data_IF_839007652550
#
_entry.id   IF_839007652550
#
_cell.length_a   1.000
_cell.length_b   1.000
_cell.length_c   1.000
_cell.angle_alpha   90.00
_cell.angle_beta   90.00
_cell.angle_gamma   90.00
#
_symmetry.space_group_name_H-M   'P 1'
#
loop_
_entity.id
_entity.type
_entity.pdbx_description
1 polymer ?
#
# COMPACT_ATOMS: atom_id res chain seq x y z
N UNK A 1 -10.73 15.59 -28.02
CA UNK A 1 -10.32 14.33 -27.67
C UNK A 1 -9.70 13.60 -26.73
N UNK A 2 -10.19 12.88 -25.96
CA UNK A 2 -9.92 11.97 -24.98
C UNK A 2 -8.60 11.94 -25.24
N UNK A 3 -7.69 12.01 -23.65
CA UNK A 3 -6.40 11.81 -23.84
C UNK A 3 -6.20 10.40 -24.06
N UNK A 4 -5.41 9.65 -24.08
CA UNK A 4 -5.47 8.32 -24.14
C UNK A 4 -5.49 7.94 -23.25
N UNK A 5 -5.97 6.63 -22.55
CA UNK A 5 -5.23 6.05 -21.63
C UNK A 5 -4.22 5.86 -20.87
N UNK A 6 -3.54 6.34 -20.15
CA UNK A 6 -1.80 5.96 -19.72
C UNK A 6 -1.81 4.62 -19.74
N UNK A 7 -1.00 3.87 -20.17
CA UNK A 7 -0.50 3.17 -20.47
C UNK A 7 -0.32 2.16 -19.60
N UNK A 8 -0.51 1.13 -18.88
CA UNK A 8 -0.24 0.29 -17.48
C UNK A 8 1.26 0.59 -17.21
N UNK A 9 2.13 0.95 -16.65
CA UNK A 9 3.49 0.71 -16.27
C UNK A 9 3.81 -0.29 -15.38
N UNK A 10 4.59 -1.30 -15.65
CA UNK A 10 4.85 -2.29 -15.82
C UNK A 10 6.25 -2.95 -15.85
N UNK A 11 7.42 -3.42 -15.29
CA UNK A 11 8.51 -3.72 -15.51
C UNK A 11 9.58 -3.13 -14.32
N UNK A 12 10.83 -3.14 -14.59
CA UNK A 12 12.52 -2.67 -13.91
C UNK A 12 11.60 -1.25 -14.11
N UNK A 13 12.25 0.02 -13.14
CA UNK A 13 12.18 1.09 -12.90
C UNK A 13 13.68 1.38 -11.94
N UNK A 14 14.11 2.23 -12.33
CA UNK A 14 14.94 3.29 -11.71
C UNK A 14 14.70 3.73 -10.19
N UNK A 15 15.26 3.52 -9.23
CA UNK A 15 14.49 4.40 -7.78
C UNK A 15 14.89 6.15 -8.27
N UNK A 16 13.74 6.39 -7.63
CA UNK A 16 14.24 7.90 -7.04
C UNK A 16 14.68 8.05 -6.00
N UNK A 17 15.11 9.70 -6.22
CA UNK A 17 15.95 9.97 -5.20
C UNK A 17 15.45 9.40 -3.81
N UNK A 18 14.47 9.31 -3.29
CA UNK A 18 13.63 9.96 -2.11
C UNK A 18 13.24 8.34 -1.51
N UNK A 19 13.68 7.49 -3.01
CA UNK A 19 13.50 5.39 -2.12
C UNK A 19 15.16 5.35 -2.03
N UNK A 20 15.99 5.69 -3.07
CA UNK A 20 17.39 5.57 -2.51
C UNK A 20 18.02 6.57 -1.07
N UNK A 21 17.24 7.32 -0.53
CA UNK A 21 17.40 8.14 0.56
C UNK A 21 16.80 6.89 2.02
N UNK A 22 15.50 6.84 1.35
CA UNK A 22 15.24 5.85 2.84
C UNK A 22 15.57 4.47 2.59
N UNK A 23 16.11 3.68 1.54
CA UNK A 23 16.98 2.31 1.88
C UNK A 23 18.37 2.77 2.47
N UNK A 24 18.60 3.31 1.58
CA UNK A 24 20.20 4.22 3.23
C UNK A 24 19.93 4.14 4.51
N UNK A 25 19.01 5.04 4.74
CA UNK A 25 18.72 5.46 5.80
C UNK A 25 18.19 4.48 7.01
N UNK A 26 17.11 3.04 6.29
CA UNK A 26 16.67 2.55 7.04
C UNK A 26 17.19 0.93 7.10
N UNK A 27 17.64 0.88 6.08
CA UNK A 27 18.13 -0.53 5.47
C UNK A 27 17.17 -1.89 6.09
N UNK A 28 17.48 -2.78 6.57
CA UNK A 28 16.98 -3.72 7.30
C UNK A 28 15.41 -3.56 7.89
N UNK A 29 15.33 -2.25 8.43
CA UNK A 29 14.23 -1.84 8.90
C UNK A 29 13.05 -0.56 8.01
N UNK A 30 13.44 -0.85 6.56
CA UNK A 30 12.74 -0.06 5.94
C UNK A 30 11.46 -0.55 5.35
N UNK A 31 11.45 -1.71 5.55
CA UNK A 31 9.96 -2.43 5.89
C UNK A 31 8.77 -1.95 6.88
N UNK A 32 9.05 -1.10 7.60
CA UNK A 32 8.15 -0.62 8.54
C UNK A 32 7.57 0.78 8.60
N UNK A 33 7.94 1.42 7.43
CA UNK A 33 8.44 2.93 6.75
C UNK A 33 6.76 3.33 6.20
N UNK A 34 5.66 3.05 6.53
CA UNK A 34 4.33 3.28 6.05
C UNK A 34 3.68 4.66 6.64
N UNK A 35 2.92 5.15 5.67
CA UNK A 35 1.63 6.04 6.56
C UNK A 35 0.49 5.37 6.60
N UNK A 36 -0.15 5.50 7.61
CA UNK A 36 -1.50 5.46 7.95
C UNK A 36 -2.70 6.34 8.19
N UNK A 37 -3.52 5.82 7.46
CA UNK A 37 -4.83 6.97 7.94
C UNK A 37 -6.17 5.49 8.50
N UNK A 38 -6.98 6.56 9.05
CA UNK A 38 -8.71 5.66 9.67
C UNK A 38 -9.75 6.41 9.38
N UNK A 39 -10.26 6.00 8.60
CA UNK A 39 -12.02 6.40 8.17
C UNK A 39 -13.18 5.74 8.40
N UNK A 40 -13.98 6.27 9.08
CA UNK A 40 -15.07 6.16 9.52
C UNK A 40 -15.79 5.58 8.20
N UNK A 41 -16.32 4.36 8.29
CA UNK A 41 -17.06 4.11 7.54
C UNK A 41 -18.91 3.92 7.82
N UNK A 42 -19.98 4.36 6.40
CA UNK A 42 -21.37 3.82 7.13
C UNK A 42 -21.61 2.07 7.64
N UNK A 43 -22.47 1.82 8.91
CA UNK A 43 -23.02 1.00 9.70
C UNK A 43 -23.51 -0.07 8.11
N UNK A 44 -24.06 0.21 7.18
CA UNK A 44 -24.56 -1.09 6.57
C UNK A 44 -23.27 -1.29 5.12
N UNK A 45 -22.52 -0.69 5.28
CA UNK A 45 -21.28 -1.32 4.51
C UNK A 45 -21.68 -2.82 3.56
N UNK A 46 -21.03 -2.96 2.56
CA UNK A 46 -20.78 -4.24 1.82
C UNK A 46 -19.79 -4.61 2.02
N UNK A 47 -18.83 -5.80 2.88
CA UNK A 47 -17.52 -5.35 3.06
C UNK A 47 -16.91 -6.25 1.83
N UNK A 48 -17.71 -7.02 1.07
CA UNK A 48 -17.32 -7.79 -0.30
C UNK A 48 -16.84 -6.36 -1.28
N UNK A 49 -17.84 -5.93 -1.33
CA UNK A 49 -17.71 -4.56 -2.16
C UNK A 49 -16.35 -3.65 -1.94
N UNK A 50 -16.39 -3.63 -0.63
CA UNK A 50 -14.92 -2.73 -0.17
C UNK A 50 -13.96 -3.51 -0.59
N UNK A 51 -13.52 -4.70 -0.19
CA UNK A 51 -12.56 -5.52 -0.50
C UNK A 51 -12.31 -5.40 -1.83
N UNK A 52 -13.32 -5.91 -2.56
CA UNK A 52 -13.32 -5.95 -4.25
C UNK A 52 -12.52 -4.58 -5.08
N UNK A 53 -13.25 -3.13 -3.78
CA UNK A 53 -12.80 -1.78 -4.45
C UNK A 53 -11.61 -1.62 -4.01
N UNK A 54 -11.27 -2.27 -2.70
CA UNK A 54 -9.46 -2.03 -2.60
C UNK A 54 -8.49 -3.16 -3.41
N UNK A 55 -8.86 -3.78 -3.80
CA UNK A 55 -8.15 -4.64 -4.91
C UNK A 55 -8.01 -4.06 -6.27
N UNK A 56 -8.97 -3.19 -6.73
CA UNK A 56 -9.53 -2.43 -8.04
C UNK A 56 -8.51 -1.37 -7.68
N UNK A 57 -8.43 -0.55 -6.57
CA UNK A 57 -7.34 0.37 -6.36
C UNK A 57 -6.39 0.32 -6.40
N UNK A 58 -5.60 -0.80 -5.91
CA UNK A 58 -4.44 -1.79 -6.08
C UNK A 58 -4.38 -2.59 -7.51
N UNK A 59 -4.58 -2.77 -8.42
CA UNK A 59 -5.34 -2.91 -9.63
C UNK A 59 -4.64 -1.76 -10.71
N UNK A 60 -5.57 -0.56 -9.91
CA UNK A 60 -5.80 0.38 -11.00
C UNK A 60 -4.41 1.40 -10.87
N UNK A 61 -3.68 1.57 -9.22
CA UNK A 61 -2.64 2.43 -9.60
C UNK A 61 -1.33 1.15 -9.69
N UNK A 62 -0.39 1.45 -10.26
CA UNK A 62 0.84 1.00 -11.10
C UNK A 62 1.51 1.02 -9.75
N UNK A 63 2.04 2.18 -8.67
CA UNK A 63 2.73 2.32 -7.81
C UNK A 63 2.47 1.46 -6.21
N UNK A 64 0.61 0.66 -6.35
CA UNK A 64 0.82 -0.50 -5.82
C UNK A 64 1.08 -1.36 -5.50
N UNK A 65 1.44 -1.24 -7.23
CA UNK A 65 2.01 -3.07 -7.42
C UNK A 65 3.46 -3.01 -7.79
N UNK A 66 4.02 -1.90 -7.00
CA UNK A 66 6.21 -2.07 -6.67
C UNK A 66 5.99 -3.39 -6.10
N UNK A 67 7.13 -3.74 -6.13
CA UNK A 67 8.23 -4.80 -5.41
C UNK A 67 9.70 -4.10 -5.55
N UNK A 68 10.19 -4.18 -4.54
CA UNK A 68 11.44 -3.84 -4.25
C UNK A 68 12.33 -4.65 -3.54
N UNK A 69 13.16 -5.11 -4.14
CA UNK A 69 13.87 -6.89 -4.57
C UNK A 69 15.64 -6.47 -4.21
N UNK A 70 16.26 -7.46 -3.56
CA UNK A 70 17.47 -7.17 -3.06
C UNK A 70 18.25 -7.41 -4.68
N UNK A 71 19.08 -6.90 -5.07
CA UNK A 71 20.14 -6.76 -6.15
C UNK A 71 21.56 -7.07 -5.70
N UNK A 72 21.92 -7.88 -6.06
CA UNK A 72 22.96 -8.73 -5.76
C UNK A 72 23.97 -7.73 -6.76
N UNK A 73 23.96 -6.84 -8.08
CA UNK A 73 24.29 -5.86 -8.88
C UNK A 73 24.69 -4.62 -8.54
N UNK A 74 25.91 -4.63 -7.65
CA UNK A 74 26.05 -3.55 -6.53
C UNK A 74 27.02 -2.41 -7.94
N UNK A 75 27.38 -3.09 -8.76
CA UNK A 75 27.24 -1.68 -9.75
C UNK A 75 26.17 -0.99 -10.51
N UNK A 76 25.08 -1.88 -10.58
CA UNK A 76 24.29 -0.97 -11.17
C UNK A 76 23.58 0.05 -10.32
N UNK A 77 23.40 0.25 -8.89
CA UNK A 77 22.91 0.30 -7.96
C UNK A 77 23.29 0.76 -6.66
N UNK A 78 23.74 1.61 -6.16
CA UNK A 78 24.35 1.63 -4.78
C UNK A 78 23.46 1.74 -3.22
N UNK A 79 22.11 1.42 -3.43
CA UNK A 79 21.47 0.90 -2.59
C UNK A 79 20.80 -0.54 -2.89
N UNK A 80 21.27 -1.17 -3.58
CA UNK A 80 20.95 -2.59 -4.00
C UNK A 80 19.72 -3.53 -4.06
N UNK A 81 19.25 -2.62 -4.87
CA UNK A 81 17.69 -2.68 -4.61
C UNK A 81 17.32 -2.51 -5.96
N UNK A 82 16.19 -3.68 -6.26
CA UNK A 82 15.70 -3.24 -7.82
C UNK A 82 13.85 -2.95 -7.01
N UNK A 83 13.84 -1.90 -8.04
CA UNK A 83 12.18 -1.44 -7.91
C UNK A 83 11.65 -2.22 -9.46
N UNK A 84 10.73 -2.87 -9.38
CA UNK A 84 9.73 -2.67 -10.49
C UNK A 84 8.58 -3.33 -10.01
N UNK A 85 7.35 -2.73 -11.26
CA UNK A 85 6.10 -2.93 -11.11
C UNK A 85 5.39 -4.36 -11.49
N UNK A 86 4.84 -4.68 -10.79
CA UNK A 86 4.16 -6.38 -11.07
C UNK A 86 3.31 -6.08 -12.06
N UNK A 87 3.17 -6.77 -13.26
CA UNK A 87 2.30 -6.95 -14.14
C UNK A 87 0.54 -7.24 -13.79
N UNK A 88 0.66 -8.43 -12.45
CA UNK A 88 -0.54 -8.54 -12.11
C UNK A 88 -0.18 -7.96 -10.68
N UNK A 89 -1.16 -7.42 -10.23
CA UNK A 89 -1.68 -7.04 -8.67
C UNK A 89 -1.59 -8.00 -8.06
N UNK A 90 -1.51 -8.12 -6.93
CA UNK A 90 -1.35 -9.09 -5.71
C UNK A 90 -2.46 -8.58 -5.27
N UNK A 91 -2.95 -9.80 -4.34
CA UNK A 91 -4.76 -9.53 -4.04
C UNK A 91 -3.89 -8.85 -2.28
N UNK A 92 -5.03 -8.35 -2.45
CA UNK A 92 -5.26 -7.76 -0.78
C UNK A 92 -5.75 -8.29 0.11
N UNK A 93 -5.70 -8.79 1.31
CA UNK A 93 -6.82 -9.09 1.97
C UNK A 93 -7.40 -8.08 2.79
N UNK A 94 -8.54 -8.12 3.08
CA UNK A 94 -9.63 -7.23 4.53
C UNK A 94 -9.52 -7.89 5.33
N UNK A 95 -8.52 -7.56 6.36
CA UNK A 95 -8.39 -8.26 7.34
C UNK A 95 -9.46 -7.88 8.68
N UNK A 96 -9.87 -8.47 9.76
CA UNK A 96 -10.99 -7.75 10.21
C UNK A 96 -11.04 -7.91 12.13
N UNK A 97 -10.48 -6.75 12.41
CA UNK A 97 -10.51 -6.79 13.97
C UNK A 97 -12.08 -6.31 14.78
N UNK A 98 -12.09 -6.74 16.13
CA UNK A 98 -13.42 -6.61 16.65
C UNK A 98 -13.18 -6.32 18.05
N UNK A 99 -11.72 -6.10 18.12
CA UNK A 99 -11.15 -5.42 19.41
C UNK A 99 -12.29 -4.55 19.91
N UNK A 100 -11.11 -3.77 21.16
CA UNK A 100 -11.85 -2.55 21.84
C UNK A 100 -11.50 -1.06 21.03
N UNK A 101 -11.99 0.17 21.00
CA UNK A 101 -11.67 1.01 19.99
C UNK A 101 -10.36 1.36 20.40
N UNK A 102 -9.55 1.21 21.74
CA UNK A 102 -8.10 1.82 22.25
C UNK A 102 -6.99 0.72 21.39
N UNK A 103 -7.13 -0.19 20.85
CA UNK A 103 -6.67 -1.14 19.93
C UNK A 103 -6.55 -0.53 18.52
N UNK A 104 -5.73 0.46 18.04
CA UNK A 104 -5.40 1.09 16.73
C UNK A 104 -4.75 -0.57 16.03
N UNK A 105 -4.94 -1.24 14.99
CA UNK A 105 -4.61 -2.38 14.35
C UNK A 105 -2.85 -1.97 14.21
N UNK A 106 -2.07 -2.71 14.55
CA UNK A 106 -0.61 -2.54 14.43
C UNK A 106 -0.46 -3.76 12.36
N UNK A 107 0.26 -3.03 11.71
CA UNK A 107 0.21 -3.36 10.19
C UNK A 107 1.51 -3.94 10.45
N UNK A 108 2.39 -3.94 11.18
CA UNK A 108 3.60 -5.12 11.39
C UNK A 108 4.18 -4.05 9.93
N UNK A 109 5.93 -4.92 9.53
CA UNK A 109 6.48 -4.64 8.54
C UNK A 109 5.82 -5.09 7.01
N UNK A 110 6.21 -4.45 6.25
CA UNK A 110 5.94 -4.72 4.73
C UNK A 110 7.01 -5.44 3.99
N UNK A 111 6.14 -6.48 3.42
CA UNK A 111 7.11 -7.35 2.81
C UNK A 111 7.66 -6.53 1.41
N UNK A 112 8.17 -6.09 1.68
CA UNK A 112 8.85 -5.44 -0.13
C UNK A 112 8.99 -5.74 -0.91
N UNK A 113 9.13 -7.12 -0.57
CA UNK A 113 9.85 -8.28 -2.27
C UNK A 113 8.95 -8.89 -2.94
N UNK A 114 7.44 -8.84 -2.06
CA UNK A 114 6.64 -9.48 -2.25
C UNK A 114 5.14 -8.24 -2.49
N UNK A 115 4.92 -7.45 -1.95
CA UNK A 115 3.68 -6.77 -1.56
C UNK A 115 2.51 -7.50 -1.15
N UNK A 116 0.83 -6.79 -0.66
CA UNK A 116 1.16 -5.63 -1.22
C UNK A 116 1.21 -4.76 -0.51
N UNK A 117 1.30 -3.56 -0.51
CA UNK A 117 2.37 -2.19 -0.39
C UNK A 117 0.84 -1.65 0.26
N UNK A 118 -0.29 -1.52 0.24
CA UNK A 118 -1.34 -1.55 0.80
C UNK A 118 -1.90 -2.58 1.86
N UNK A 119 -2.25 -2.37 2.94
CA UNK A 119 -2.87 -3.09 4.11
C UNK A 119 -4.45 -2.31 4.34
N UNK A 120 -5.26 -3.03 4.44
CA UNK A 120 -6.49 -2.72 5.25
C UNK A 120 -7.06 -3.65 6.11
N UNK A 121 -7.60 -2.85 7.66
CA UNK A 121 -8.21 -3.35 8.42
C UNK A 121 -9.60 -2.92 9.13
N UNK A 122 -10.54 -3.59 8.58
CA UNK A 122 -11.81 -3.36 9.11
C UNK A 122 -12.18 -3.38 10.96
N UNK A 123 -12.36 -2.45 11.35
CA UNK A 123 -12.96 -2.02 13.17
C UNK A 123 -14.49 -1.99 12.88
N UNK A 124 -15.20 -3.57 13.21
CA UNK A 124 -16.13 -3.73 13.55
C UNK A 124 -16.49 -3.38 15.17
N UNK A 125 -16.60 -2.51 15.67
CA UNK A 125 -16.77 -1.63 16.55
C UNK A 125 -17.94 -1.98 17.99
N UNK A 126 -18.59 -2.63 17.12
CA UNK A 126 -19.78 -3.33 18.05
C UNK A 126 -21.23 -2.56 17.57
N UNK A 127 -22.81 -3.03 17.64
CA UNK A 127 -23.74 -2.29 17.23
C UNK A 127 -23.82 -1.07 17.53
N UNK A 128 -24.68 -0.84 16.80
CA UNK A 128 -24.56 1.16 16.74
C UNK A 128 -23.75 2.27 16.20
N UNK A 129 -22.13 1.42 16.41
CA UNK A 129 -21.36 2.19 16.27
C UNK A 129 -20.69 2.12 14.60
N UNK A 130 -20.50 3.23 13.75
CA UNK A 130 -20.11 3.51 12.77
C UNK A 130 -18.11 2.47 12.81
N UNK A 131 -17.98 1.14 11.88
CA UNK A 131 -17.23 0.61 11.48
C UNK A 131 -16.28 1.86 11.03
N UNK A 132 -14.64 1.59 11.52
CA UNK A 132 -13.26 2.11 10.92
C UNK A 132 -12.78 1.62 10.25
N UNK A 133 -12.08 2.07 9.04
CA UNK A 133 -11.28 1.45 7.62
C UNK A 133 -10.36 1.63 8.30
N UNK A 134 -8.88 1.11 9.30
CA UNK A 134 -7.52 1.25 9.18
C UNK A 134 -7.17 0.96 7.79
N UNK A 135 -6.32 1.89 6.97
CA UNK A 135 -5.36 1.88 5.98
C UNK A 135 -3.85 2.05 6.01
N UNK A 136 -2.87 1.13 5.55
CA UNK A 136 -1.84 1.59 5.67
C UNK A 136 -1.11 1.16 4.28
N UNK A 137 -0.62 2.02 3.91
CA UNK A 137 0.37 2.04 2.61
C UNK A 137 1.85 2.57 2.81
N UNK A 138 2.53 1.41 2.22
CA UNK A 138 4.23 2.19 2.26
C UNK A 138 4.41 3.32 1.83
N UNK A 139 5.76 4.08 2.58
CA UNK A 139 5.95 5.24 2.19
C UNK A 139 6.69 5.21 0.19
N UNK A 140 6.89 4.17 0.16
CA UNK A 140 7.98 4.14 -1.23
C UNK A 140 6.72 4.38 -1.97
N UNK A 141 5.27 4.24 -1.82
CA UNK A 141 4.62 4.14 -3.23
C UNK A 141 3.36 5.34 -2.91
N UNK A 142 3.70 6.15 -1.81
CA UNK A 142 2.62 6.89 -1.16
C UNK A 142 3.10 8.27 -0.80
N UNK A 143 2.48 9.36 -0.78
CA UNK A 143 2.53 10.93 -0.04
C UNK A 143 1.09 11.26 0.15
N UNK A 144 1.37 12.60 0.70
CA UNK A 144 0.32 13.13 1.45
C UNK A 144 -0.73 13.73 0.48
N UNK A 145 -0.16 13.71 -0.98
CA UNK A 145 -1.52 14.15 -1.89
C UNK A 145 -1.76 12.95 -2.77
N UNK A 146 -1.44 11.73 -3.14
CA UNK A 146 -1.29 10.69 -2.98
C UNK A 146 -2.72 9.82 -2.32
N UNK A 147 -2.93 10.01 -1.13
CA UNK A 147 -3.87 9.99 -0.01
C UNK A 147 -5.34 11.10 -1.00
N UNK A 148 -5.18 11.74 -0.76
CA UNK A 148 -6.61 12.12 -1.30
C UNK A 148 -6.96 11.53 -2.68
N UNK A 149 -6.31 11.21 -3.46
CA UNK A 149 -6.47 10.42 -4.94
C UNK A 149 -7.29 8.45 -4.63
N UNK A 150 -6.30 8.59 -3.83
CA UNK A 150 -6.92 6.84 -3.07
C UNK A 150 -8.29 6.75 -2.31
N UNK A 151 -8.73 7.73 -2.25
CA UNK A 151 -10.03 8.35 -1.16
C UNK A 151 -10.69 8.95 -2.14
N UNK A 152 -10.86 9.28 -3.26
CA UNK A 152 -12.07 9.85 -4.27
C UNK A 152 -12.50 8.90 -5.44
#
# INVERSE_FOLDING_TARGET
AAAPAPEAAAGAAPLTPIQHWLFEALGERAGHYAQALTAQLPDDLDETALEDALNDLVAHHDALRSRFTPDEDAAADPAGVRWHIAERAPRLELARHTGPETDTPHFGPFDLARGPLLRAVLHRRGPGRAPALHLAVHHLVVDGVSWRLLLE
#
